data_IF_303918444896
#
_entry.id   IF_303918444896
#
_cell.length_a   1.000
_cell.length_b   1.000
_cell.length_c   1.000
_cell.angle_alpha   90.00
_cell.angle_beta   90.00
_cell.angle_gamma   90.00
#
_symmetry.space_group_name_H-M   'P 1'
#
loop_
_entity.id
_entity.type
_entity.pdbx_description
1 polymer ?
#
# COMPACT_ATOMS: atom_id res chain seq x y z
N UNK A 1 -9.66 -0.79 18.30
CA UNK A 1 -8.04 -0.78 19.75
C UNK A 1 -7.75 -1.89 19.50
N UNK A 2 -6.69 -2.25 18.38
CA UNK A 2 -5.44 -3.23 18.25
C UNK A 2 -4.12 -2.62 18.19
N UNK A 3 -3.63 -2.14 19.64
CA UNK A 3 -2.27 -2.18 19.51
C UNK A 3 -1.66 -3.52 19.95
N UNK A 4 -1.04 -3.71 18.83
CA UNK A 4 -0.06 -5.21 19.35
C UNK A 4 0.25 -4.88 20.86
N UNK A 5 0.05 -5.95 21.57
CA UNK A 5 0.32 -6.02 23.28
C UNK A 5 1.67 -6.66 22.88
N UNK A 6 2.64 -5.55 23.28
CA UNK A 6 4.19 -6.09 23.38
C UNK A 6 4.55 -6.06 25.09
N UNK A 7 4.89 -7.06 25.01
CA UNK A 7 5.05 -7.39 27.16
C UNK A 7 6.92 -7.44 27.04
N UNK A 8 7.19 -6.16 27.86
CA UNK A 8 9.04 -6.32 28.14
C UNK A 8 9.03 -6.99 29.66
N UNK A 9 9.78 -7.97 30.02
CA UNK A 9 9.71 -8.18 30.82
C UNK A 9 11.56 -7.75 31.68
N UNK A 10 11.03 -7.06 33.10
CA UNK A 10 12.54 -6.80 33.73
C UNK A 10 12.81 -7.11 35.03
N UNK A 11 14.20 -7.48 35.01
CA UNK A 11 15.00 -8.02 36.36
C UNK A 11 14.91 -6.92 37.28
N UNK A 12 14.35 -6.89 38.23
CA UNK A 12 14.65 -6.01 39.34
C UNK A 12 14.41 -7.11 40.75
N UNK A 13 15.31 -7.71 41.32
CA UNK A 13 15.27 -8.93 42.40
C UNK A 13 14.22 -9.62 42.23
N UNK A 14 14.33 -10.52 41.72
CA UNK A 14 13.53 -11.96 41.62
C UNK A 14 11.82 -11.68 41.37
N UNK A 15 11.56 -11.47 40.52
CA UNK A 15 10.60 -11.14 39.77
C UNK A 15 10.34 -10.98 38.29
N UNK A 16 10.13 -11.51 36.94
CA UNK A 16 9.47 -10.98 35.68
C UNK A 16 8.04 -10.39 35.73
N UNK A 17 8.32 -9.01 35.96
CA UNK A 17 6.49 -8.59 35.17
C UNK A 17 6.61 -8.06 34.12
N UNK A 18 5.53 -8.40 33.02
CA UNK A 18 5.15 -7.89 31.62
C UNK A 18 4.71 -6.22 32.09
N UNK A 19 5.43 -5.59 31.07
CA UNK A 19 4.47 -4.28 31.12
C UNK A 19 4.53 -4.02 29.71
N UNK A 20 3.43 -3.79 28.95
CA UNK A 20 2.92 -3.52 28.04
C UNK A 20 3.31 -2.02 27.36
N UNK A 21 4.02 -2.39 25.72
CA UNK A 21 4.89 -0.88 25.56
C UNK A 21 3.65 -0.62 24.59
N UNK A 22 3.18 0.67 24.33
CA UNK A 22 1.87 1.38 24.05
C UNK A 22 2.59 2.27 22.58
N UNK A 23 3.77 3.00 22.60
CA UNK A 23 4.30 3.71 21.53
C UNK A 23 5.24 3.51 20.77
N UNK A 24 5.98 3.87 20.10
CA UNK A 24 7.09 4.20 18.95
C UNK A 24 7.91 5.30 20.31
N UNK A 25 9.44 4.85 21.08
CA UNK A 25 9.98 5.56 21.66
C UNK A 25 9.49 5.78 23.64
N UNK A 26 8.38 4.67 24.02
CA UNK A 26 9.02 3.77 25.48
C UNK A 26 10.25 3.30 25.50
N UNK A 27 10.63 3.54 26.37
CA UNK A 27 12.22 2.94 26.54
C UNK A 27 11.68 1.73 27.49
N UNK A 28 12.99 0.73 26.94
CA UNK A 28 12.93 -0.59 27.73
C UNK A 28 14.07 -0.74 28.11
N UNK A 29 14.50 -1.27 29.20
CA UNK A 29 15.41 -1.70 29.83
C UNK A 29 16.55 -2.42 28.49
N UNK A 30 17.63 -2.31 28.59
CA UNK A 30 17.95 -3.29 27.45
C UNK A 30 18.56 -4.83 27.11
N UNK A 31 18.08 -5.23 28.65
CA UNK A 31 18.17 -6.60 28.65
C UNK A 31 16.48 -6.90 28.68
N UNK A 32 15.66 -6.19 28.24
CA UNK A 32 14.18 -6.15 28.27
C UNK A 32 14.00 -7.49 27.32
N UNK A 33 12.86 -8.94 27.58
CA UNK A 33 12.26 -9.63 26.89
C UNK A 33 10.98 -8.89 26.43
N UNK A 34 11.15 -8.83 24.88
CA UNK A 34 10.30 -8.47 23.94
C UNK A 34 9.35 -9.05 23.50
N UNK A 35 7.76 -10.07 23.56
CA UNK A 35 7.12 -11.02 23.27
C UNK A 35 5.54 -9.98 22.74
N UNK A 36 5.28 -10.59 21.32
CA UNK A 36 4.06 -10.01 20.68
C UNK A 36 3.72 -10.79 21.02
N UNK A 37 2.49 -10.51 21.37
CA UNK A 37 0.68 -10.83 22.89
C UNK A 37 -0.28 -11.40 21.19
N UNK A 38 0.23 -10.77 20.01
CA UNK A 38 -0.93 -10.50 19.03
C UNK A 38 -0.26 -10.95 17.84
N UNK A 39 -0.17 -12.22 16.94
CA UNK A 39 0.70 -12.55 16.03
C UNK A 39 -0.26 -11.68 14.65
N UNK A 40 -1.65 -11.43 14.81
CA UNK A 40 -2.65 -10.89 13.65
C UNK A 40 -1.72 -9.71 13.32
N UNK A 41 -1.13 -8.60 14.04
CA UNK A 41 -0.30 -7.44 13.44
C UNK A 41 0.88 -8.14 12.54
N UNK A 42 1.30 -9.15 13.02
CA UNK A 42 2.87 -10.02 12.60
C UNK A 42 2.84 -10.53 11.10
N UNK A 43 1.00 -10.72 11.23
CA UNK A 43 0.72 -12.10 9.41
C UNK A 43 1.46 -11.00 8.48
N UNK A 44 0.76 -10.13 8.28
CA UNK A 44 1.87 -9.03 7.04
C UNK A 44 2.31 -7.96 7.37
N UNK A 45 3.47 -7.91 5.84
CA UNK A 45 4.19 -6.54 6.85
C UNK A 45 3.64 -5.32 6.91
N UNK A 46 2.33 -4.86 6.62
CA UNK A 46 2.06 -4.05 7.64
C UNK A 46 0.38 -4.43 7.74
N UNK A 47 -0.64 -3.13 8.34
CA UNK A 47 -1.81 -3.09 9.10
C UNK A 47 -3.08 -3.24 7.74
N UNK A 48 -2.12 -3.11 6.79
CA UNK A 48 -3.18 -2.77 5.17
C UNK A 48 -3.65 -3.99 5.02
N UNK A 49 -2.88 -4.74 4.78
CA UNK A 49 -3.07 -6.64 4.61
C UNK A 49 -4.01 -6.86 5.58
N UNK A 50 -4.10 -6.56 7.16
CA UNK A 50 -5.43 -7.32 7.78
C UNK A 50 -6.89 -6.11 7.46
N UNK A 51 -6.63 -5.18 6.87
CA UNK A 51 -7.94 -4.26 6.50
C UNK A 51 -8.25 -5.00 5.48
N UNK A 52 -7.81 -5.61 4.08
CA UNK A 52 -7.76 -5.89 2.53
C UNK A 52 -8.49 -7.80 3.50
N UNK A 53 -7.58 -8.45 4.05
CA UNK A 53 -8.06 -9.82 4.21
C UNK A 53 -9.42 -9.72 4.79
N UNK A 54 -10.16 -8.87 6.17
CA UNK A 54 -11.47 -8.43 6.20
C UNK A 54 -11.88 -8.04 5.28
N UNK A 55 -11.96 -7.73 4.61
CA UNK A 55 -12.91 -6.72 3.54
C UNK A 55 -12.89 -8.27 2.21
N UNK A 56 -12.09 -8.84 1.92
CA UNK A 56 -12.08 -9.70 1.05
C UNK A 56 -13.07 -11.25 1.68
N UNK A 57 -12.80 -11.46 2.86
CA UNK A 57 -13.33 -12.21 3.89
C UNK A 57 -14.85 -11.94 3.96
N UNK A 58 -15.27 -10.81 3.80
CA UNK A 58 -16.67 -10.12 4.49
C UNK A 58 -17.49 -10.24 2.76
N UNK A 59 -16.57 -9.60 2.10
CA UNK A 59 -17.37 -10.27 0.38
C UNK A 59 -17.46 -11.53 0.19
N UNK A 60 -17.01 -12.10 0.82
CA UNK A 60 -17.17 -13.62 0.41
C UNK A 60 -15.94 -13.69 -0.73
N UNK A 61 -14.85 -12.76 -1.54
CA UNK A 61 -14.22 -12.73 -3.04
C UNK A 61 -12.96 -13.59 -2.39
N UNK A 62 -12.72 -14.03 -3.69
CA UNK A 62 -11.38 -15.07 -3.69
C UNK A 62 -10.19 -14.62 -4.64
N UNK A 63 -9.17 -14.22 -4.42
CA UNK A 63 -8.05 -13.66 -5.40
C UNK A 63 -7.26 -14.63 -5.88
N UNK A 64 -7.41 -16.11 -5.75
CA UNK A 64 -6.93 -17.51 -5.85
C UNK A 64 -6.35 -17.66 -7.51
N UNK A 65 -4.93 -17.47 -7.88
CA UNK A 65 -4.96 -17.44 -9.19
C UNK A 65 -5.28 -16.03 -10.19
N UNK A 66 -5.56 -14.73 -9.55
CA UNK A 66 -5.35 -14.03 -10.01
C UNK A 66 -4.35 -13.32 -10.09
N UNK A 67 -4.66 -12.03 -11.45
CA UNK A 67 -3.76 -10.89 -12.02
C UNK A 67 -4.02 -9.83 -10.75
N UNK A 68 -3.40 -9.21 -10.01
CA UNK A 68 -4.22 -8.12 -9.00
C UNK A 68 -3.67 -6.85 -9.28
N UNK A 69 -3.80 -5.76 -9.61
CA UNK A 69 -3.30 -4.41 -9.32
C UNK A 69 -3.46 -3.65 -7.94
N UNK A 70 -2.36 -3.25 -7.42
CA UNK A 70 -2.37 -2.76 -6.14
C UNK A 70 -1.75 -1.03 -6.35
N UNK A 71 -2.95 -0.08 -6.05
CA UNK A 71 -2.66 1.26 -6.83
C UNK A 71 -1.85 1.73 -5.16
N UNK A 72 -1.04 2.62 -4.84
CA UNK A 72 -0.81 3.30 -3.83
C UNK A 72 -0.01 2.06 -2.52
N UNK A 73 1.08 0.96 -3.44
CA UNK A 73 1.35 -0.19 -2.83
C UNK A 73 2.15 -0.24 -1.53
N UNK A 74 2.55 1.09 -1.18
CA UNK A 74 3.88 1.79 0.00
C UNK A 74 4.48 0.71 0.46
N UNK A 75 4.43 -0.11 1.69
CA UNK A 75 5.08 -0.86 2.25
C UNK A 75 4.65 -2.20 1.49
N UNK A 76 3.38 -2.45 0.68
CA UNK A 76 3.14 -3.60 0.44
C UNK A 76 1.86 -4.70 1.47
N UNK A 77 1.44 -3.71 2.12
CA UNK A 77 0.22 -4.53 2.80
C UNK A 77 -0.42 -5.43 2.35
N UNK A 78 -1.07 -4.45 1.52
CA UNK A 78 -2.24 -4.84 0.41
C UNK A 78 -1.64 -6.50 -0.59
N UNK A 79 -0.29 -6.26 -1.08
CA UNK A 79 0.15 -6.84 -2.05
C UNK A 79 0.52 -8.28 -0.67
N UNK A 80 0.88 -7.83 -0.26
CA UNK A 80 1.15 -9.18 0.82
C UNK A 80 0.19 -9.93 1.57
N UNK A 81 -1.08 -9.62 1.56
CA UNK A 81 -2.60 -10.06 1.73
C UNK A 81 -2.71 -10.70 0.45
N UNK A 82 -2.76 -10.40 -0.77
CA UNK A 82 -3.25 -10.62 -2.10
C UNK A 82 -2.32 -12.30 -2.50
N UNK A 83 -1.07 -11.95 -1.87
CA UNK A 83 0.04 -13.32 -2.37
C UNK A 83 -0.20 -14.40 -1.32
N UNK A 84 -0.71 -13.94 -0.07
CA UNK A 84 -0.99 -15.27 1.11
C UNK A 84 -2.01 -15.68 1.01
N UNK A 85 -3.19 -15.09 -0.02
CA UNK A 85 -4.20 -15.30 -0.28
C UNK A 85 -4.55 -16.52 -1.64
N UNK A 86 -3.45 -16.26 -2.29
CA UNK A 86 -3.06 -16.92 -3.78
C UNK A 86 -3.46 -16.24 -4.88
N UNK A 87 -2.76 -15.29 -4.64
CA UNK A 87 -3.08 -14.23 -6.11
C UNK A 87 -1.60 -15.10 -6.55
N UNK A 88 -2.07 -14.88 -8.49
CA UNK A 88 -0.79 -15.54 -9.37
C UNK A 88 0.19 -14.52 -9.07
N UNK A 89 -0.34 -13.51 -9.38
CA UNK A 89 0.63 -12.11 -9.67
C UNK A 89 -0.05 -10.97 -9.29
N UNK A 90 0.99 -9.75 -8.43
CA UNK A 90 1.07 -8.50 -8.14
C UNK A 90 1.91 -7.56 -9.07
N UNK A 91 0.78 -6.55 -9.07
CA UNK A 91 1.58 -5.38 -9.78
C UNK A 91 1.29 -4.20 -8.74
N UNK A 92 2.10 -3.62 -8.46
CA UNK A 92 2.17 -2.94 -7.45
C UNK A 92 2.21 -1.02 -7.92
N UNK A 93 1.83 -0.68 -7.47
CA UNK A 93 2.19 1.27 -8.36
C UNK A 93 1.95 1.98 -7.44
N UNK A 94 3.06 3.27 -6.80
CA UNK A 94 3.42 3.91 -5.90
C UNK A 94 4.12 5.27 -6.80
N UNK A 95 3.41 6.37 -6.35
CA UNK A 95 4.32 7.68 -6.23
C UNK A 95 5.56 7.73 -5.28
N UNK A 96 5.36 7.25 -4.42
CA UNK A 96 6.81 6.90 -3.66
C UNK A 96 8.06 5.98 -4.40
N UNK A 97 9.25 5.98 -3.32
CA UNK A 97 10.32 5.43 -3.49
C UNK A 97 10.99 4.59 -2.70
N UNK A 98 11.39 3.83 -3.08
CA UNK A 98 11.99 2.84 -1.70
C UNK A 98 11.16 2.40 -0.83
N UNK A 99 10.02 2.45 -0.73
CA UNK A 99 8.66 1.97 0.31
C UNK A 99 8.87 0.35 0.44
N UNK A 100 8.79 0.02 -0.77
CA UNK A 100 8.14 -1.58 -0.17
C UNK A 100 9.14 -2.45 0.47
N UNK A 101 8.52 -3.31 1.31
CA UNK A 101 9.38 -4.81 2.00
C UNK A 101 10.24 -5.17 1.34
N UNK A 102 11.15 -5.51 1.46
CA UNK A 102 12.08 -6.56 1.07
C UNK A 102 12.00 -7.58 0.42
N UNK A 103 11.07 -7.95 1.70
CA UNK A 103 10.33 -9.41 1.37
C UNK A 103 9.57 -9.73 0.20
N UNK A 104 8.59 -8.52 -0.29
CA UNK A 104 8.01 -8.58 -1.88
C UNK A 104 8.59 -8.08 -2.78
N UNK A 105 9.64 -7.31 -2.62
CA UNK A 105 10.45 -6.80 -3.28
C UNK A 105 11.65 -7.87 -4.14
N UNK A 106 11.76 -8.94 -3.18
CA UNK A 106 12.37 -10.06 -3.78
C UNK A 106 11.51 -11.16 -4.14
N UNK A 107 10.41 -11.07 -3.94
CA UNK A 107 9.35 -12.13 -4.54
C UNK A 107 8.70 -12.09 -5.98
N UNK A 108 9.15 -13.24 -7.02
CA UNK A 108 9.04 -13.17 -8.45
C UNK A 108 8.01 -12.76 -8.74
N UNK A 109 6.59 -13.15 -8.39
CA UNK A 109 5.23 -12.73 -8.62
C UNK A 109 4.95 -11.44 -8.08
N UNK A 110 5.77 -10.23 -7.45
CA UNK A 110 5.33 -8.62 -7.37
C UNK A 110 6.33 -7.90 -8.02
N UNK A 111 5.70 -7.14 -9.24
CA UNK A 111 6.19 -6.28 -10.07
C UNK A 111 5.68 -4.97 -9.54
N UNK A 112 6.91 -3.78 -8.98
CA UNK A 112 6.37 -2.69 -8.26
C UNK A 112 7.13 -1.67 -9.51
N UNK A 113 6.57 -0.62 -9.57
CA UNK A 113 6.70 0.29 -10.43
C UNK A 113 6.81 1.87 -9.27
N UNK A 114 7.26 2.17 -8.94
CA UNK A 114 7.81 3.37 -8.24
C UNK A 114 7.52 4.83 -8.66
N UNK A 115 7.62 5.62 -7.92
CA UNK A 115 7.09 7.01 -8.99
C UNK A 115 6.12 7.31 -9.94
N UNK A 116 5.09 5.86 -9.94
CA UNK A 116 4.14 6.20 -11.39
C UNK A 116 3.14 7.35 -10.05
N UNK A 117 2.47 7.79 -11.48
CA UNK A 117 1.45 8.91 -10.50
C UNK A 117 -0.09 8.15 -11.60
N UNK A 118 -0.92 7.40 -10.57
CA UNK A 118 -1.43 6.69 -10.83
C UNK A 118 -3.23 7.42 -11.20
N UNK A 119 -2.93 8.99 -11.21
CA UNK A 119 -3.55 9.90 -11.71
C UNK A 119 -3.55 9.96 -13.17
N UNK A 120 -2.91 9.74 -13.53
CA UNK A 120 -2.26 9.98 -15.01
C UNK A 120 -2.72 8.77 -15.73
N UNK A 121 -4.02 9.00 -16.59
CA UNK A 121 -4.19 7.65 -17.90
C UNK A 121 -3.22 7.44 -18.49
N UNK A 122 -3.60 6.04 -18.59
CA UNK A 122 -1.94 5.13 -19.18
C UNK A 122 -1.02 4.95 -18.88
N UNK A 123 -0.25 5.44 -17.48
CA UNK A 123 0.65 5.55 -17.18
C UNK A 123 1.12 4.44 -16.05
N UNK A 124 0.32 3.51 -16.18
CA UNK A 124 0.65 2.28 -15.49
C UNK A 124 0.55 0.97 -16.47
N UNK A 125 0.09 1.47 -17.83
CA UNK A 125 0.39 0.42 -18.68
C UNK A 125 1.10 0.66 -19.86
N UNK A 126 1.78 2.05 -19.77
CA UNK A 126 2.87 2.63 -20.28
C UNK A 126 4.51 2.04 -19.57
N UNK A 127 4.38 2.25 -18.36
CA UNK A 127 5.61 1.28 -17.54
C UNK A 127 5.41 -0.47 -17.37
N UNK A 128 4.24 -0.60 -17.84
CA UNK A 128 4.25 -2.14 -18.28
C UNK A 128 4.99 -2.43 -19.21
N UNK A 129 4.17 -1.78 -20.71
CA UNK A 129 4.47 -1.94 -21.43
C UNK A 129 6.37 -1.70 -21.78
N UNK A 130 6.63 -0.92 -21.07
CA UNK A 130 8.28 -0.31 -21.63
C UNK A 130 9.04 -1.39 -21.11
N UNK A 131 8.53 -2.05 -19.24
CA UNK A 131 9.11 -3.75 -19.04
C UNK A 131 9.21 -4.83 -20.00
N UNK A 132 8.08 -5.07 -20.27
CA UNK A 132 7.72 -5.57 -21.55
C UNK A 132 8.42 -5.55 -22.76
N UNK A 133 8.76 -4.25 -23.12
CA UNK A 133 9.66 -4.14 -23.93
C UNK A 133 11.41 -4.11 -24.22
N UNK A 134 11.62 -4.26 -22.73
CA UNK A 134 13.21 -4.68 -22.19
C UNK A 134 13.81 -3.49 -21.62
N UNK A 135 12.76 -2.28 -22.24
CA UNK A 135 13.46 -1.09 -22.22
C UNK A 135 13.73 -0.25 -20.48
N UNK A 136 15.13 -0.93 -20.41
CA UNK A 136 15.68 -0.49 -18.59
C UNK A 136 15.25 0.84 -18.87
N UNK A 137 14.09 1.66 -17.63
CA UNK A 137 14.27 2.71 -16.61
C UNK A 137 16.02 3.05 -16.70
N UNK A 138 15.80 4.01 -17.64
CA UNK A 138 17.52 5.20 -17.73
C UNK A 138 16.96 5.98 -16.55
N UNK A 139 17.64 5.83 -15.38
CA UNK A 139 17.20 6.55 -14.13
C UNK A 139 17.83 8.23 -15.07
N UNK A 140 17.23 8.85 -14.33
CA UNK A 140 17.35 9.82 -15.22
C UNK A 140 18.31 10.89 -13.97
N UNK A 141 20.01 10.66 -14.93
CA UNK A 141 20.72 11.59 -14.14
C UNK A 141 19.94 12.72 -13.56
N UNK A 142 20.00 13.11 -12.27
CA UNK A 142 19.84 14.51 -11.92
C UNK A 142 21.39 14.71 -11.69
N UNK A 143 21.58 15.79 -12.75
CA UNK A 143 22.33 17.20 -12.92
C UNK A 143 22.35 17.48 -11.66
N UNK A 144 23.08 17.62 -10.63
CA UNK A 144 23.30 18.70 -9.14
C UNK A 144 24.19 19.69 -9.69
N UNK A 145 23.86 20.57 -10.52
CA UNK A 145 23.94 21.75 -10.19
C UNK A 145 24.19 22.33 -8.86
N UNK A 146 24.79 22.18 -7.90
CA UNK A 146 24.71 23.50 -6.83
C UNK A 146 26.09 23.78 -6.35
N UNK A 147 26.92 24.49 -6.94
CA UNK A 147 27.97 24.62 -6.36
C UNK A 147 27.68 25.25 -5.11
N UNK A 148 28.46 24.42 -3.92
CA UNK A 148 28.98 26.08 -2.75
C UNK A 148 30.25 25.05 -2.36
N UNK A 149 31.05 25.70 -2.39
CA UNK A 149 32.61 25.74 -1.79
C UNK A 149 32.20 25.66 0.04
N UNK A 150 33.01 25.31 0.61
CA UNK A 150 34.51 25.72 1.33
C UNK A 150 34.13 24.11 2.75
N UNK A 151 35.42 23.78 2.62
CA UNK A 151 36.43 23.48 3.48
C UNK A 151 36.03 22.92 4.74
N UNK A 152 35.87 21.92 5.19
CA UNK A 152 36.99 21.39 6.89
C UNK A 152 36.98 19.78 6.31
N UNK A 153 38.05 19.50 6.82
CA UNK A 153 38.61 18.09 7.51
C UNK A 153 37.86 17.69 8.32
N UNK A 154 37.56 16.59 8.45
CA UNK A 154 37.49 15.35 9.17
C UNK A 154 37.00 13.90 8.63
N UNK A 155 38.09 13.29 8.62
CA UNK A 155 38.09 11.72 8.34
C UNK A 155 37.19 10.74 9.14
N UNK A 156 36.46 10.34 8.64
CA UNK A 156 35.49 9.26 9.52
C UNK A 156 34.62 8.35 8.42
N UNK A 157 34.96 7.30 8.35
CA UNK A 157 34.58 6.06 7.53
C UNK A 157 33.33 6.12 6.45
N UNK A 158 34.20 5.76 5.13
CA UNK A 158 33.15 5.77 4.32
C UNK A 158 32.07 4.50 4.23
N UNK A 159 30.82 5.11 4.86
CA UNK A 159 29.92 3.97 4.45
C UNK A 159 29.45 4.48 3.00
N UNK A 160 30.15 3.78 2.56
CA UNK A 160 29.96 3.72 0.72
C UNK A 160 28.49 2.56 0.32
N UNK A 161 26.95 2.94 -0.30
CA UNK A 161 25.90 1.82 -0.43
C UNK A 161 26.42 1.39 -1.48
N UNK A 162 27.26 0.63 -1.43
CA UNK A 162 27.48 -0.49 -2.63
C UNK A 162 26.40 -1.30 -3.21
N UNK A 163 25.80 -0.83 -4.44
CA UNK A 163 24.84 -1.79 -5.34
C UNK A 163 23.97 -2.55 -4.57
N UNK A 164 23.04 -2.47 -3.76
CA UNK A 164 21.76 -2.88 -3.75
C UNK A 164 20.78 -2.98 -4.65
N UNK A 165 20.85 -2.26 -5.81
CA UNK A 165 20.32 -2.32 -6.52
C UNK A 165 20.42 -3.69 -8.13
N UNK A 166 21.58 -4.21 -7.94
CA UNK A 166 21.79 -4.73 -8.99
C UNK A 166 21.47 -6.68 -8.98
N UNK A 167 20.66 -7.05 -7.86
CA UNK A 167 20.44 -8.27 -7.67
C UNK A 167 18.56 -8.58 -7.58
N UNK A 168 17.85 -7.51 -7.96
CA UNK A 168 16.70 -8.09 -7.12
C UNK A 168 15.61 -7.64 -8.07
N UNK A 169 16.10 -7.47 -9.94
CA UNK A 169 15.50 -7.34 -10.78
C UNK A 169 15.66 -7.98 -12.43
N UNK A 170 16.13 -9.83 -11.62
CA UNK A 170 16.84 -10.24 -12.83
C UNK A 170 15.53 -11.29 -13.18
N UNK A 171 14.61 -11.80 -12.87
CA UNK A 171 13.16 -12.03 -13.75
C UNK A 171 13.09 -11.15 -14.64
N UNK A 172 12.97 -11.87 -15.74
CA UNK A 172 12.90 -10.67 -17.25
C UNK A 172 11.47 -10.72 -16.91
N UNK A 173 10.46 -9.71 -16.94
CA UNK A 173 9.38 -9.30 -16.99
C UNK A 173 8.57 -10.37 -17.78
N UNK A 174 8.96 -10.70 -19.37
CA UNK A 174 9.16 -12.08 -19.94
C UNK A 174 8.63 -12.81 -18.98
N UNK A 175 9.54 -13.43 -18.21
CA UNK A 175 8.90 -14.49 -17.08
C UNK A 175 7.67 -14.37 -16.48
N UNK A 176 6.99 -13.58 -16.11
CA UNK A 176 6.15 -13.28 -15.34
C UNK A 176 4.82 -13.24 -16.10
N UNK A 177 4.91 -12.05 -16.99
CA UNK A 177 3.85 -12.14 -18.06
C UNK A 177 3.84 -12.05 -19.53
N UNK A 178 2.99 -13.04 -20.39
CA UNK A 178 3.15 -12.97 -21.77
C UNK A 178 3.52 -11.81 -22.40
N UNK A 179 4.21 -11.97 -23.25
CA UNK A 179 4.25 -11.07 -24.50
C UNK A 179 3.57 -9.66 -24.77
N UNK A 180 2.20 -10.42 -24.81
CA UNK A 180 1.31 -9.88 -25.45
C UNK A 180 -0.14 -9.60 -24.01
N UNK A 181 0.60 -9.27 -23.07
CA UNK A 181 -0.16 -9.08 -21.57
C UNK A 181 -0.69 -7.38 -21.84
N UNK A 182 -2.12 -7.20 -22.09
CA UNK A 182 -2.40 -6.14 -22.11
C UNK A 182 -2.82 -5.35 -21.47
N UNK A 183 -2.29 -5.38 -19.68
CA UNK A 183 -2.19 -4.45 -18.71
C UNK A 183 -3.46 -4.07 -18.12
N UNK A 184 -4.14 -5.59 -18.39
CA UNK A 184 -5.60 -5.75 -17.41
C UNK A 184 -5.23 -6.65 -16.67
N UNK A 185 -6.55 -6.32 -15.32
CA UNK A 185 -6.46 -7.15 -14.48
C UNK A 185 -7.74 -7.47 -13.62
N UNK A 186 -7.42 -8.93 -13.02
CA UNK A 186 -8.29 -9.69 -12.81
C UNK A 186 -9.50 -9.11 -11.33
N UNK A 187 -8.29 -8.42 -10.55
CA UNK A 187 -8.57 -7.56 -9.39
C UNK A 187 -7.81 -5.98 -9.64
N UNK A 188 -8.50 -5.33 -8.95
CA UNK A 188 -7.45 -3.90 -8.66
C UNK A 188 -8.10 -3.60 -7.17
N UNK A 189 -7.08 -3.59 -6.37
CA UNK A 189 -7.24 -3.11 -4.93
C UNK A 189 -6.16 -1.90 -4.85
N UNK A 190 -6.19 -0.79 -3.53
CA UNK A 190 -6.01 0.35 -3.37
C UNK A 190 -6.24 1.08 -2.39
N UNK A 191 -4.91 1.36 -1.42
CA UNK A 191 -5.09 1.95 -0.24
C UNK A 191 -4.49 3.74 -0.13
N UNK A 192 -5.19 4.61 -0.79
CA UNK A 192 -4.27 5.73 -1.15
C UNK A 192 -4.80 6.51 -0.15
N UNK A 193 -3.77 7.47 -0.04
CA UNK A 193 -3.53 8.70 0.88
C UNK A 193 -3.09 9.75 0.35
N UNK A 194 -3.85 11.23 0.71
CA UNK A 194 -3.77 12.68 0.70
C UNK A 194 -4.00 12.95 -0.93
N UNK A 195 -5.21 11.85 -1.78
CA UNK A 195 -5.48 11.89 -2.58
C UNK A 195 -7.45 11.61 -2.66
N UNK A 196 -7.95 12.00 -3.16
CA UNK A 196 -9.12 10.96 -3.34
C UNK A 196 -8.89 10.42 -4.49
N UNK A 197 -10.02 9.26 -4.02
CA UNK A 197 -9.61 8.22 -5.77
C UNK A 197 -10.75 8.49 -6.47
N UNK A 198 -11.66 9.25 -6.05
CA UNK A 198 -11.80 9.19 -7.53
C UNK A 198 -11.33 10.21 -8.53
N UNK A 199 -10.00 10.91 -8.01
CA UNK A 199 -9.33 11.51 -9.14
C UNK A 199 -8.30 9.86 -10.23
N UNK A 200 -8.08 9.18 -9.49
CA UNK A 200 -7.51 8.42 -9.48
C UNK A 200 -8.48 6.81 -10.65
N UNK A 201 -9.46 7.24 -10.31
CA UNK A 201 -10.07 6.06 -10.60
C UNK A 201 -10.67 5.83 -12.56
N UNK A 202 -10.40 7.15 -13.10
CA UNK A 202 -10.58 7.01 -14.20
C UNK A 202 -9.37 7.03 -15.08
N UNK A 203 -8.60 6.63 -14.23
CA UNK A 203 -6.82 6.18 -14.86
C UNK A 203 -6.86 4.01 -14.76
N UNK A 204 -6.91 3.96 -13.31
CA UNK A 204 -7.31 3.06 -13.24
C UNK A 204 -8.53 1.47 -13.73
N UNK A 205 -10.17 2.37 -14.03
CA UNK A 205 -11.23 1.04 -14.10
C UNK A 205 -10.96 0.99 -15.66
N UNK A 206 -10.48 1.45 -16.40
CA UNK A 206 -9.80 0.94 -18.05
C UNK A 206 -9.07 -0.08 -17.63
N UNK A 207 -7.99 -0.42 -17.16
CA UNK A 207 -7.56 -1.40 -16.68
C UNK A 207 -8.21 -2.87 -16.12
N UNK A 208 -9.01 -2.89 -15.36
CA UNK A 208 -10.04 -3.87 -14.73
C UNK A 208 -10.73 -4.83 -16.17
N UNK A 209 -10.36 -6.12 -16.15
CA UNK A 209 -10.81 -6.82 -16.95
C UNK A 209 -12.60 -7.26 -17.00
N UNK A 210 -13.02 -7.38 -18.00
CA UNK A 210 -14.11 -7.73 -18.02
C UNK A 210 -14.77 -8.71 -17.06
N UNK A 211 -15.65 -8.58 -16.30
CA UNK A 211 -15.98 -8.83 -14.93
C UNK A 211 -14.95 -9.30 -13.38
N UNK A 212 -14.38 -8.41 -13.88
CA UNK A 212 -12.85 -8.01 -12.91
C UNK A 212 -13.17 -7.57 -11.71
N UNK A 213 -13.20 -7.52 -10.61
CA UNK A 213 -13.21 -6.66 -9.27
C UNK A 213 -12.18 -5.70 -9.03
N UNK A 214 -12.67 -4.58 -8.18
CA UNK A 214 -12.15 -3.78 -7.49
C UNK A 214 -12.89 -3.39 -6.71
N UNK A 215 -11.94 -3.19 -5.52
CA UNK A 215 -11.69 -3.20 -3.89
C UNK A 215 -10.76 -2.27 -3.79
N UNK A 216 -10.99 -0.86 -2.95
CA UNK A 216 -10.59 0.12 -2.70
C UNK A 216 -10.95 0.36 -1.30
N UNK A 217 -9.90 1.00 -0.22
CA UNK A 217 -10.11 1.69 0.26
C UNK A 217 -10.37 2.99 0.72
N UNK A 218 -11.45 3.68 1.25
CA UNK A 218 -12.43 4.81 1.26
C UNK A 218 -11.81 5.71 2.51
N UNK A 219 -10.72 6.80 2.75
CA UNK A 219 -10.53 7.16 3.11
C UNK A 219 -11.06 8.58 3.37
N UNK A 220 -12.23 8.94 4.40
CA UNK A 220 -13.40 9.97 4.24
C UNK A 220 -12.46 11.16 4.13
N UNK A 221 -11.79 11.60 5.27
CA UNK A 221 -10.53 12.65 5.25
C UNK A 221 -9.59 13.18 3.70
N UNK A 222 -9.70 12.56 2.77
CA UNK A 222 -9.16 12.53 1.83
C UNK A 222 -10.35 12.86 0.49
N UNK A 223 -11.40 12.50 0.81
CA UNK A 223 -12.94 12.55 -0.31
C UNK A 223 -13.55 14.16 0.79
N UNK A 224 -13.14 14.40 1.52
CA UNK A 224 -14.06 15.74 2.00
C UNK A 224 -13.30 16.80 1.28
N UNK A 225 -13.63 18.41 1.27
CA UNK A 225 -13.31 19.21 1.24
C UNK A 225 -12.42 20.04 2.47
N UNK A 226 -11.73 21.22 1.94
CA UNK A 226 -11.18 21.48 3.48
C UNK A 226 -11.62 22.48 3.81
N UNK A 227 -11.70 22.16 5.40
CA UNK A 227 -12.74 23.20 5.97
C UNK A 227 -13.73 21.79 6.58
N UNK A 228 -14.14 20.94 6.32
CA UNK A 228 -15.20 19.83 6.09
C UNK A 228 -14.50 18.46 7.26
N UNK A 229 -13.28 18.84 7.13
CA UNK A 229 -12.69 18.00 8.31
C UNK A 229 -11.73 18.55 9.01
N UNK A 230 -12.22 18.00 10.29
CA UNK A 230 -11.77 18.65 12.27
C UNK A 230 -10.13 18.93 12.21
N UNK A 231 -9.84 19.19 13.23
CA UNK A 231 -8.18 18.92 13.49
C UNK A 231 -7.83 18.02 13.86
N UNK A 232 -6.61 18.04 13.37
CA UNK A 232 -5.92 16.58 13.00
C UNK A 232 -6.25 15.68 11.90
N UNK A 233 -7.19 15.94 10.88
CA UNK A 233 -7.62 15.42 10.28
C UNK A 233 -8.96 14.69 10.61
N UNK A 234 -9.76 14.50 11.33
CA UNK A 234 -10.79 13.90 12.28
C UNK A 234 -12.01 14.13 11.58
N UNK A 235 -12.30 13.20 10.86
CA UNK A 235 -13.97 13.23 10.20
C UNK A 235 -14.86 12.46 11.64
N UNK A 236 -15.92 13.73 11.90
CA UNK A 236 -16.61 13.42 13.26
C UNK A 236 -18.03 13.15 13.12
N UNK A 237 -18.92 13.88 11.76
CA UNK A 237 -20.42 14.42 11.64
C UNK A 237 -20.39 13.35 10.39
N UNK A 238 -21.70 12.46 11.18
CA UNK A 238 -22.53 10.94 10.58
C UNK A 238 -22.68 11.78 8.95
N UNK A 239 -23.08 12.71 8.82
CA UNK A 239 -23.59 13.28 7.60
C UNK A 239 -22.68 13.29 6.45
N UNK A 240 -21.21 13.48 6.86
CA UNK A 240 -20.09 13.21 5.95
C UNK A 240 -19.21 12.33 5.37
N UNK A 241 -19.89 11.11 6.37
CA UNK A 241 -19.65 9.95 5.50
C UNK A 241 -20.78 9.40 4.69
N UNK A 242 -22.15 9.97 5.09
CA UNK A 242 -23.21 9.45 3.57
C UNK A 242 -22.93 10.64 2.39
N UNK A 243 -22.28 11.69 2.59
CA UNK A 243 -21.98 12.62 1.67
C UNK A 243 -20.19 11.98 0.92
N UNK A 244 -19.89 11.40 1.43
CA UNK A 244 -18.34 10.71 0.58
C UNK A 244 -18.51 9.49 0.28
N UNK A 245 -19.52 8.51 0.56
CA UNK A 245 -20.01 7.32 0.28
C UNK A 245 -20.98 7.58 -1.09
N UNK A 246 -21.91 8.58 -1.07
CA UNK A 246 -22.23 9.27 -2.28
C UNK A 246 -21.82 9.62 -3.58
N UNK A 247 -21.00 10.59 -2.96
CA UNK A 247 -19.93 11.01 -4.16
C UNK A 247 -18.95 9.81 -4.64
N UNK A 248 -18.12 8.89 -3.68
CA UNK A 248 -17.84 7.69 -4.84
C UNK A 248 -18.44 7.01 -5.61
N UNK A 249 -19.37 6.66 -5.08
CA UNK A 249 -20.77 5.65 -5.66
C UNK A 249 -20.88 6.29 -7.19
N UNK A 250 -21.39 7.39 -6.83
CA UNK A 250 -21.47 8.62 -8.71
C UNK A 250 -19.97 8.24 -9.56
N UNK A 251 -18.68 8.86 -8.72
CA UNK A 251 -17.37 8.22 -9.41
C UNK A 251 -17.40 7.37 -10.46
N UNK A 252 -18.07 6.08 -9.82
CA UNK A 252 -17.88 4.50 -9.86
C UNK A 252 -18.32 4.27 -11.05
N UNK A 253 -20.16 4.94 -10.93
CA UNK A 253 -21.12 5.22 -11.96
C UNK A 253 -20.90 6.00 -13.05
N UNK A 254 -20.08 6.38 -13.18
CA UNK A 254 -19.50 7.41 -14.20
C UNK A 254 -18.07 7.16 -14.89
N UNK A 255 -17.87 6.20 -14.39
CA UNK A 255 -16.56 5.09 -15.47
C UNK A 255 -17.35 3.50 -15.59
N UNK A 256 -18.51 3.58 -15.36
CA UNK A 256 -19.39 2.61 -16.01
C UNK A 256 -18.83 1.12 -14.92
N UNK A 257 -18.55 1.35 -14.06
CA UNK A 257 -18.60 0.27 -12.78
C UNK A 257 -19.98 -0.17 -11.99
N UNK A 258 -20.11 -1.14 -11.72
CA UNK A 258 -21.30 -1.59 -10.84
C UNK A 258 -20.98 -1.56 -9.27
N UNK A 259 -21.18 -0.92 -8.25
CA UNK A 259 -20.84 -0.78 -6.99
C UNK A 259 -21.84 -2.11 -6.24
N UNK A 260 -21.42 -3.13 -5.54
CA UNK A 260 -22.19 -4.16 -5.09
C UNK A 260 -22.08 -3.73 -3.33
N UNK A 261 -21.26 -3.26 -2.96
CA UNK A 261 -21.03 -3.35 -1.65
C UNK A 261 -20.39 -1.85 -1.03
N UNK A 262 -20.80 -1.19 0.03
CA UNK A 262 -19.58 -0.38 0.83
C UNK A 262 -19.96 -1.05 2.22
N UNK A 263 -18.89 -1.01 2.69
CA UNK A 263 -18.43 -1.66 4.08
C UNK A 263 -17.51 -0.93 5.18
N UNK A 264 -17.39 -0.51 6.18
CA UNK A 264 -16.43 -0.20 6.97
C UNK A 264 -14.99 -1.11 6.96
N UNK A 265 -14.51 -0.70 7.56
CA UNK A 265 -13.23 -1.39 7.65
C UNK A 265 -13.00 -1.70 8.60
N UNK A 266 -12.47 -3.63 9.05
CA UNK A 266 -12.81 -4.11 10.28
C UNK A 266 -11.54 -3.54 10.84
N UNK A 267 -10.46 -2.66 10.74
CA UNK A 267 -9.14 -1.87 11.15
C UNK A 267 -9.87 -0.34 11.21
N UNK A 268 -9.61 0.45 12.13
CA UNK A 268 -9.97 1.90 12.01
C UNK A 268 -8.29 1.85 11.34
N UNK A 269 -8.41 3.58 10.83
CA UNK A 269 -7.18 4.03 10.65
C UNK A 269 -6.07 4.80 11.27
N UNK A 270 -4.53 4.99 10.64
CA UNK A 270 -3.89 5.13 12.37
C UNK A 270 -4.50 6.33 12.86
N UNK A 271 -5.06 7.24 12.13
CA UNK A 271 -5.43 8.43 13.02
C UNK A 271 -6.75 8.66 13.54
N UNK A 272 -7.20 7.44 13.58
CA UNK A 272 -8.41 7.21 14.46
C UNK A 272 -9.72 7.30 13.33
N UNK A 273 -9.61 7.60 12.75
CA UNK A 273 -10.79 8.09 11.13
C UNK A 273 -11.34 6.31 11.15
N UNK A 274 -12.53 6.56 10.65
CA UNK A 274 -13.46 5.05 9.91
C UNK A 274 -12.71 5.17 8.92
N UNK A 275 -13.06 4.26 8.19
CA UNK A 275 -12.71 3.84 6.73
C UNK A 275 -13.44 2.77 6.46
N UNK A 276 -13.83 3.00 5.11
CA UNK A 276 -14.58 2.18 4.38
C UNK A 276 -14.10 1.54 3.32
N UNK A 277 -14.37 0.06 2.74
CA UNK A 277 -13.75 -0.39 1.57
C UNK A 277 -15.52 -0.41 0.44
N UNK A 278 -14.91 -0.13 -0.75
CA UNK A 278 -15.94 -0.12 -1.82
C UNK A 278 -15.77 -1.35 -3.19
N UNK A 279 -16.62 -1.57 -3.27
CA UNK A 279 -16.30 -3.02 -3.61
C UNK A 279 -17.57 -2.85 -4.99
N UNK A 280 -16.89 -3.16 -6.40
CA UNK A 280 -17.72 -2.85 -7.56
C UNK A 280 -17.18 -3.94 -8.56
N UNK A 281 -17.66 -4.21 -9.68
CA UNK A 281 -17.12 -4.67 -11.09
C UNK A 281 -17.42 -3.93 -12.40
N UNK A 282 -16.56 -4.41 -13.15
CA UNK A 282 -17.15 -3.91 -14.66
C UNK A 282 -18.41 -5.13 -15.48
#
# INVERSE_FOLDING_TARGET
>A
MGSAEIGAATSSGSALYWQRVVKNGDVLPIDAQIELLNDAEARYVSRGGLKLEGALKQLGLSVTGSTCLDVGQSTGGFTDCLLQLGAARVVGVDVGFGQLHDKLRSDERVLCFERVNAREPGAIAAEIAKLLAGEEGLDADMDSDSDFGDDDSHEDDEFTPKNIADKATNTLASDIFEPDFAAEFDFIVGDLSFISQTLVLPAIAPLLKPNGCLVMLVKPQFELNFGQVGKGGIVREAALYEQVEKRVREAYAEQGLTVHAWLESPIQGGDGNREFFIHASK
#
